data_IF_407264625213
#
_entry.id   IF_407264625213
#
_cell.length_a   1.000
_cell.length_b   1.000
_cell.length_c   1.000
_cell.angle_alpha   90.00
_cell.angle_beta   90.00
_cell.angle_gamma   90.00
#
_symmetry.space_group_name_H-M   'P 1'
#
loop_
_entity.id
_entity.type
_entity.pdbx_description
1 polymer ?
#
# COMPACT_ATOMS: atom_id res chain seq x y z
N UNK A 1 -27.46 36.28 -62.44
CA UNK A 1 -26.54 37.45 -61.31
C UNK A 1 -27.40 36.80 -59.76
N UNK A 2 -26.05 36.80 -59.18
CA UNK A 2 -26.48 36.79 -57.46
C UNK A 2 -26.95 35.19 -57.29
N UNK A 3 -26.42 34.06 -57.02
CA UNK A 3 -26.33 32.84 -56.27
C UNK A 3 -26.31 33.32 -54.59
N UNK A 4 -27.92 33.52 -54.10
CA UNK A 4 -27.67 33.35 -52.43
C UNK A 4 -27.35 32.33 -51.58
N UNK A 5 -26.64 32.32 -51.19
CA UNK A 5 -25.59 31.03 -50.59
C UNK A 5 -26.03 31.27 -49.26
N UNK A 6 -27.14 30.60 -48.58
CA UNK A 6 -28.07 30.55 -47.43
C UNK A 6 -26.46 29.17 -46.63
N UNK A 7 -26.09 29.90 -45.54
CA UNK A 7 -24.95 29.15 -44.64
C UNK A 7 -26.03 28.15 -44.10
N UNK A 8 -25.73 27.35 -43.36
CA UNK A 8 -26.62 26.25 -42.32
C UNK A 8 -25.49 26.23 -41.09
N UNK A 9 -25.94 27.56 -39.50
CA UNK A 9 -25.07 27.19 -38.88
C UNK A 9 -25.61 25.74 -38.35
N UNK A 10 -24.50 25.22 -38.02
CA UNK A 10 -24.48 23.87 -37.66
C UNK A 10 -23.52 23.89 -36.38
N UNK A 11 -24.63 23.88 -35.38
CA UNK A 11 -24.09 23.39 -33.93
C UNK A 11 -23.34 21.94 -33.76
N UNK A 12 -22.31 22.02 -33.41
CA UNK A 12 -21.38 20.93 -33.67
C UNK A 12 -21.47 20.50 -31.78
N UNK A 13 -22.08 20.01 -31.16
CA UNK A 13 -22.25 19.42 -29.61
C UNK A 13 -21.16 18.81 -29.60
N UNK A 14 -19.94 19.33 -29.16
CA UNK A 14 -18.81 18.24 -28.73
C UNK A 14 -18.99 17.90 -27.76
N UNK A 15 -19.40 16.91 -27.68
CA UNK A 15 -19.18 15.56 -26.26
C UNK A 15 -17.91 15.56 -26.01
N UNK A 16 -18.04 16.24 -24.82
CA UNK A 16 -15.88 16.09 -24.48
C UNK A 16 -16.16 14.50 -23.73
N UNK A 17 -15.63 13.36 -24.15
CA UNK A 17 -14.72 12.41 -23.45
C UNK A 17 -13.94 12.71 -22.55
N UNK A 18 -14.32 13.09 -20.99
CA UNK A 18 -13.52 13.10 -19.89
C UNK A 18 -13.44 11.98 -19.98
N UNK A 19 -12.23 11.43 -20.71
CA UNK A 19 -11.15 10.38 -20.10
C UNK A 19 -10.98 10.40 -18.49
N UNK A 20 -10.80 9.47 -17.99
CA UNK A 20 -10.65 9.48 -16.10
C UNK A 20 -9.45 9.40 -16.42
N UNK A 21 -8.95 10.98 -15.67
CA UNK A 21 -7.61 11.31 -15.35
C UNK A 21 -7.29 10.46 -14.74
N UNK A 22 -6.09 9.10 -14.75
CA UNK A 22 -5.52 7.99 -14.29
C UNK A 22 -5.46 8.66 -12.87
N UNK A 23 -5.88 8.05 -11.40
CA UNK A 23 -5.69 9.03 -10.46
C UNK A 23 -4.65 8.11 -10.33
N UNK A 24 -3.15 8.47 -10.49
CA UNK A 24 -2.02 8.75 -9.69
C UNK A 24 -2.41 8.78 -8.60
N UNK A 25 -2.15 7.34 -7.74
CA UNK A 25 -2.25 7.18 -6.11
C UNK A 25 -1.61 6.29 -5.59
N UNK A 26 -0.80 6.38 -4.97
CA UNK A 26 0.51 5.86 -4.71
C UNK A 26 1.33 6.13 -3.26
N UNK A 27 2.06 5.37 -2.32
CA UNK A 27 3.41 5.34 -1.30
C UNK A 27 4.32 4.43 -1.93
N UNK A 28 5.53 5.01 -1.46
CA UNK A 28 6.64 4.25 -1.50
C UNK A 28 7.40 4.02 -0.02
N UNK A 29 7.54 2.69 0.07
CA UNK A 29 8.61 2.00 1.08
C UNK A 29 9.67 2.33 1.07
N UNK A 30 10.37 3.66 1.88
CA UNK A 30 11.67 4.01 1.80
C UNK A 30 13.01 3.14 2.64
N UNK A 31 12.03 2.40 3.87
CA UNK A 31 13.22 1.90 5.00
C UNK A 31 11.94 0.91 5.64
N UNK A 32 11.89 -0.25 5.66
CA UNK A 32 13.29 -1.26 5.00
C UNK A 32 13.00 -1.13 3.72
N UNK A 33 14.16 -1.33 2.93
CA UNK A 33 14.64 -1.63 1.19
C UNK A 33 12.97 -2.50 0.98
N UNK A 34 12.59 -1.94 -0.30
CA UNK A 34 11.62 -2.59 -1.09
C UNK A 34 12.29 -3.91 -1.86
N UNK A 35 11.65 -4.96 -1.80
CA UNK A 35 11.50 -6.04 -2.70
C UNK A 35 11.81 -6.15 -4.31
N UNK A 36 11.08 -4.94 -4.75
CA UNK A 36 10.86 -4.71 -5.92
C UNK A 36 11.30 -2.97 -5.62
N UNK A 37 11.93 -2.74 -7.93
CA UNK A 37 12.00 -1.27 -7.73
C UNK A 37 10.82 -0.60 -8.03
N UNK A 38 10.50 0.67 -7.52
CA UNK A 38 9.04 1.12 -7.19
C UNK A 38 9.84 2.16 -8.29
N UNK A 39 8.82 3.17 -9.23
CA UNK A 39 8.75 4.39 -9.46
C UNK A 39 8.47 5.83 -8.82
N UNK A 40 8.97 6.78 -8.86
CA UNK A 40 8.92 7.56 -8.38
C UNK A 40 7.69 8.08 -7.88
N UNK A 41 6.46 7.24 -7.90
CA UNK A 41 5.31 7.69 -7.48
C UNK A 41 4.95 6.45 -6.24
N UNK A 42 5.42 4.88 -6.66
CA UNK A 42 5.16 4.06 -5.86
C UNK A 42 4.80 2.74 -6.23
N UNK A 43 4.68 2.80 -7.56
CA UNK A 43 4.24 1.73 -8.63
C UNK A 43 5.35 0.81 -8.86
N UNK A 44 4.92 -0.62 -9.05
CA UNK A 44 3.78 -1.23 -8.95
C UNK A 44 3.26 -1.74 -7.48
N UNK A 45 2.47 -1.37 -6.97
CA UNK A 45 1.55 -1.80 -5.81
C UNK A 45 0.22 -1.82 -5.57
N UNK A 46 -0.54 -1.93 -6.26
CA UNK A 46 -1.90 -2.31 -6.64
C UNK A 46 -2.34 -4.15 -6.28
N UNK A 47 -0.79 -4.95 -7.06
CA UNK A 47 -1.43 -6.17 -6.65
C UNK A 47 -0.70 -6.68 -5.43
N UNK A 48 -1.99 -7.30 -4.50
CA UNK A 48 -1.68 -7.95 -3.30
C UNK A 48 -0.86 -9.04 -3.27
N UNK A 49 -0.31 -9.46 -2.35
CA UNK A 49 -0.02 -9.28 -0.86
C UNK A 49 0.60 -7.58 -1.26
N UNK A 50 2.01 -8.09 -1.98
CA UNK A 50 3.19 -7.37 -2.35
C UNK A 50 3.61 -5.99 -2.85
N UNK A 51 2.76 -5.55 -3.84
CA UNK A 51 2.95 -5.03 -5.00
C UNK A 51 3.19 -6.23 -6.44
N UNK A 52 3.31 -5.03 -7.20
CA UNK A 52 3.79 -6.00 -8.51
C UNK A 52 2.88 -6.05 -9.89
N UNK A 53 3.50 -6.66 -10.97
CA UNK A 53 2.99 -6.36 -11.92
C UNK A 53 1.92 -7.33 -12.02
N UNK A 54 0.75 -6.71 -12.79
CA UNK A 54 -0.77 -7.95 -12.94
C UNK A 54 -0.21 -8.36 -14.13
N UNK A 55 0.55 -8.86 -14.86
CA UNK A 55 1.12 -9.71 -15.53
C UNK A 55 2.23 -11.14 -15.70
N UNK A 56 2.60 -10.59 -13.71
CA UNK A 56 3.47 -11.37 -13.31
C UNK A 56 4.83 -11.42 -13.56
N UNK A 57 5.38 -9.83 -14.15
CA UNK A 57 6.86 -9.46 -14.52
C UNK A 57 7.69 -9.15 -12.98
N UNK A 58 7.24 -9.42 -11.71
CA UNK A 58 8.10 -9.17 -10.93
C UNK A 58 9.53 -9.35 -10.88
N UNK A 59 9.72 -10.22 -11.70
CA UNK A 59 11.21 -10.89 -12.06
C UNK A 59 12.37 -10.12 -12.50
N UNK A 60 11.79 -9.05 -13.25
CA UNK A 60 12.48 -7.96 -13.94
C UNK A 60 12.51 -6.86 -13.14
N UNK A 61 11.67 -6.42 -11.59
CA UNK A 61 11.90 -5.38 -10.81
C UNK A 61 12.39 -5.54 -9.76
N UNK A 62 12.94 -7.11 -9.52
CA UNK A 62 13.43 -7.62 -8.23
C UNK A 62 14.67 -6.81 -7.59
N UNK A 63 14.56 -6.23 -6.65
CA UNK A 63 16.21 -5.64 -6.07
C UNK A 63 17.14 -6.23 -5.70
N UNK A 64 16.30 -7.34 -5.26
CA UNK A 64 17.16 -8.55 -4.36
C UNK A 64 17.82 -7.58 -3.08
N UNK A 65 17.26 -6.42 -2.72
CA UNK A 65 17.58 -6.06 -1.25
C UNK A 65 17.21 -6.88 0.14
N UNK A 66 17.80 -7.22 0.58
CA UNK A 66 17.84 -8.33 2.17
C UNK A 66 18.23 -6.97 2.97
N UNK A 67 17.27 -6.33 3.87
CA UNK A 67 17.66 -5.71 5.33
C UNK A 67 18.10 -6.59 6.85
N UNK A 68 18.96 -6.38 7.00
CA UNK A 68 19.86 -7.44 8.08
C UNK A 68 18.89 -6.61 9.34
N UNK A 69 18.74 -7.32 10.37
CA UNK A 69 18.07 -6.66 12.21
C UNK A 69 18.20 -7.75 13.07
N UNK A 70 17.99 -7.25 14.09
CA UNK A 70 18.06 -7.67 14.87
C UNK A 70 16.11 -8.49 15.78
N UNK A 71 16.40 -9.57 16.10
CA UNK A 71 14.92 -9.69 16.67
C UNK A 71 14.58 -9.52 18.36
N UNK A 72 13.35 -8.90 18.32
CA UNK A 72 13.57 -8.56 19.39
C UNK A 72 13.38 -7.00 19.76
N UNK A 73 14.14 -6.26 18.44
CA UNK A 73 14.53 -4.66 18.49
C UNK A 73 13.14 -3.91 18.32
N UNK A 74 13.90 -3.30 17.91
CA UNK A 74 12.63 -1.96 17.11
C UNK A 74 13.10 -1.89 15.63
N UNK A 75 12.36 -2.38 14.50
CA UNK A 75 12.94 -1.96 13.28
C UNK A 75 11.87 -0.30 13.10
N UNK A 76 13.05 0.36 11.87
CA UNK A 76 12.39 1.97 11.74
C UNK A 76 11.43 1.39 10.32
N UNK A 77 10.38 1.80 10.28
CA UNK A 77 9.92 2.03 9.46
C UNK A 77 9.41 3.57 9.10
N UNK A 78 9.40 3.45 7.36
CA UNK A 78 9.77 4.95 7.08
C UNK A 78 9.01 4.76 5.52
N UNK A 79 7.97 5.82 5.28
CA UNK A 79 7.11 5.47 4.06
C UNK A 79 6.74 7.18 3.28
N UNK A 80 6.96 7.32 1.91
CA UNK A 80 6.64 8.39 1.50
C UNK A 80 4.91 7.95 0.79
N UNK A 81 4.05 8.83 1.05
CA UNK A 81 2.97 8.82 0.73
C UNK A 81 3.57 10.08 -0.74
N UNK A 82 2.93 9.91 -1.77
CA UNK A 82 3.17 10.74 -2.72
C UNK A 82 1.83 11.22 -3.10
N UNK A 83 0.89 10.85 -2.97
CA UNK A 83 -0.46 11.15 -2.82
C UNK A 83 -1.13 11.03 -1.58
N UNK A 84 -2.02 11.93 -1.19
CA UNK A 84 -2.64 11.46 0.00
C UNK A 84 -4.09 10.97 -0.44
N UNK A 85 -3.85 9.46 0.73
CA UNK A 85 -5.00 9.17 1.19
C UNK A 85 -5.70 8.99 2.32
N UNK A 86 -7.15 9.57 2.44
CA UNK A 86 -7.69 9.18 3.78
C UNK A 86 -7.61 8.03 4.27
N UNK A 87 -6.75 7.37 5.69
CA UNK A 87 -6.85 5.90 6.32
C UNK A 87 -5.61 5.60 6.83
N UNK A 88 -5.29 4.43 6.79
CA UNK A 88 -3.89 3.99 7.57
C UNK A 88 -3.47 2.99 7.17
N UNK A 89 -2.09 2.59 7.95
CA UNK A 89 -1.30 1.39 7.63
C UNK A 89 -1.43 0.12 8.40
N UNK A 90 -1.31 -0.72 7.89
CA UNK A 90 -1.12 -1.78 8.64
C UNK A 90 0.27 -3.03 8.35
N UNK A 91 1.21 -3.38 9.34
CA UNK A 91 2.10 -4.09 8.95
C UNK A 91 1.89 -5.64 9.58
N UNK A 92 2.20 -6.23 8.61
CA UNK A 92 2.69 -7.88 8.57
C UNK A 92 3.75 -8.40 8.84
N UNK A 93 4.26 -9.47 9.20
CA UNK A 93 5.67 -10.38 8.66
C UNK A 93 5.38 -12.09 8.37
N UNK A 94 5.55 -12.20 7.23
CA UNK A 94 5.85 -13.67 6.95
C UNK A 94 7.22 -14.32 7.65
N UNK A 95 7.02 -15.33 8.08
CA UNK A 95 8.11 -16.06 8.33
C UNK A 95 9.17 -17.00 7.06
N UNK A 96 8.19 -18.02 6.35
CA UNK A 96 8.66 -18.65 5.19
C UNK A 96 7.88 -18.86 3.83
N UNK A 97 7.05 -17.94 3.68
CA UNK A 97 6.40 -17.38 2.45
C UNK A 97 5.55 -16.44 2.54
N UNK A 98 5.26 -15.56 1.57
CA UNK A 98 4.49 -14.96 1.09
C UNK A 98 2.99 -15.36 1.43
N UNK A 99 2.66 -16.35 1.38
CA UNK A 99 1.55 -16.79 1.71
C UNK A 99 1.15 -17.28 3.21
N UNK A 100 2.02 -17.16 3.88
CA UNK A 100 1.64 -16.23 5.72
C UNK A 100 1.14 -15.46 5.67
N UNK A 101 1.13 -14.37 4.71
CA UNK A 101 0.44 -13.03 5.05
C UNK A 101 -0.64 -12.81 5.26
N UNK A 102 -1.29 -12.09 5.77
CA UNK A 102 -2.88 -12.06 6.00
C UNK A 102 -3.88 -11.27 4.85
N UNK A 103 -5.33 -11.11 4.77
CA UNK A 103 -5.49 -10.94 3.67
C UNK A 103 -6.04 -9.29 3.90
N UNK A 104 -6.03 -8.63 3.41
CA UNK A 104 -5.85 -7.13 3.40
C UNK A 104 -7.55 -7.05 4.67
N UNK A 105 -7.45 -5.85 5.29
CA UNK A 105 -8.21 -5.70 6.22
C UNK A 105 -9.77 -5.54 6.09
N UNK A 106 -10.70 -6.30 6.75
CA UNK A 106 -12.10 -5.85 6.52
C UNK A 106 -12.69 -4.52 5.80
N UNK A 107 -13.24 -4.34 5.04
CA UNK A 107 -13.45 -2.97 4.67
C UNK A 107 -14.94 -3.10 4.97
N UNK A 108 -15.29 -2.10 5.36
CA UNK A 108 -16.86 -1.82 5.55
C UNK A 108 -17.19 -0.58 4.62
N UNK A 109 -18.34 -0.38 3.42
CA UNK A 109 -18.13 -0.04 1.98
C UNK A 109 -19.57 0.88 2.01
N UNK A 110 -19.79 1.93 1.28
CA UNK A 110 -20.65 2.11 1.17
C UNK A 110 -21.18 2.58 -0.11
N UNK A 111 -22.40 2.63 -0.67
CA UNK A 111 -22.74 3.17 -2.28
C UNK A 111 -22.38 4.71 -2.42
N UNK A 112 -22.39 5.09 -3.56
CA UNK A 112 -22.00 6.47 -3.80
C UNK A 112 -22.86 6.69 -5.67
N UNK A 113 -22.94 7.74 -5.31
CA UNK A 113 -23.44 8.00 -7.22
C UNK A 113 -22.21 7.70 -8.31
N UNK A 114 -21.13 7.04 -7.71
CA UNK A 114 -20.26 6.63 -8.54
C UNK A 114 -19.31 5.30 -8.58
N UNK A 115 -20.48 4.59 -7.58
CA UNK A 115 -20.54 3.03 -7.03
C UNK A 115 -19.91 2.88 -5.45
N UNK A 116 -19.16 1.75 -5.80
CA UNK A 116 -19.02 1.06 -4.39
C UNK A 116 -17.46 1.83 -3.79
N UNK A 117 -17.84 2.30 -2.62
CA UNK A 117 -16.82 2.95 -1.72
C UNK A 117 -16.42 2.79 -0.54
N UNK A 118 -15.21 2.64 0.08
CA UNK A 118 -14.78 2.06 0.96
C UNK A 118 -15.02 3.62 2.25
N UNK A 119 -15.22 3.05 3.25
CA UNK A 119 -15.45 3.64 4.76
C UNK A 119 -14.33 3.77 5.44
N UNK A 120 -14.29 2.55 5.71
CA UNK A 120 -13.26 2.03 6.78
C UNK A 120 -12.45 1.02 6.82
N UNK A 121 -11.54 0.77 7.22
CA UNK A 121 -11.19 -1.35 7.27
C UNK A 121 -10.51 -1.19 9.38
N UNK A 122 -11.18 -2.48 8.77
CA UNK A 122 -10.61 -2.89 10.43
C UNK A 122 -9.42 -2.90 10.83
N UNK A 123 -9.16 -2.36 12.06
CA UNK A 123 -8.12 -2.54 12.73
C UNK A 123 -7.84 -2.92 14.15
N UNK A 124 -6.85 -3.94 13.99
CA UNK A 124 -7.06 -4.93 15.23
C UNK A 124 -5.80 -4.37 16.21
N UNK A 125 -6.40 -4.19 17.20
CA UNK A 125 -6.17 -3.35 18.57
C UNK A 125 -6.30 -4.78 19.95
N UNK A 126 -5.51 -5.48 20.40
CA UNK A 126 -3.66 -5.77 19.94
C UNK A 126 -4.14 -6.33 18.32
N UNK A 127 -2.79 -6.07 17.79
CA UNK A 127 -2.67 -6.67 16.28
C UNK A 127 -2.54 -8.41 16.39
N UNK A 128 -2.25 -8.92 16.07
CA UNK A 128 -2.47 -10.40 15.82
C UNK A 128 -1.70 -10.96 14.76
N UNK A 129 -0.91 -12.03 15.34
CA UNK A 129 -0.09 -12.57 14.40
C UNK A 129 -0.45 -13.76 12.90
N UNK A 130 -0.55 -13.19 12.27
CA UNK A 130 0.94 -12.08 11.63
C UNK A 130 1.02 -10.85 11.16
N UNK A 131 0.03 -9.97 11.72
CA UNK A 131 0.19 -8.50 12.02
C UNK A 131 0.93 -7.92 12.99
N UNK A 132 1.98 -7.22 13.10
CA UNK A 132 2.83 -7.16 14.13
C UNK A 132 2.29 -5.74 14.52
N UNK A 133 2.05 -4.56 13.43
CA UNK A 133 1.48 -3.05 13.80
C UNK A 133 0.66 -2.87 13.01
N UNK A 134 -0.77 -2.38 13.45
CA UNK A 134 -2.01 -2.13 12.65
C UNK A 134 -2.63 -0.69 13.39
N UNK A 135 -3.26 0.42 12.15
CA UNK A 135 -4.20 1.53 12.75
C UNK A 135 -2.29 2.46 12.40
N UNK A 136 -1.58 2.39 11.83
CA UNK A 136 -0.75 3.41 12.21
C UNK A 136 -0.85 4.34 11.42
N UNK A 137 -0.34 5.50 11.42
CA UNK A 137 -0.64 7.06 10.90
C UNK A 137 -1.87 6.97 10.37
N UNK A 138 -2.87 6.94 11.12
CA UNK A 138 -4.53 7.28 10.82
C UNK A 138 -4.62 9.07 10.43
N UNK A 139 -4.72 9.08 9.26
CA UNK A 139 -4.94 10.74 8.86
C UNK A 139 -6.33 10.53 7.95
N UNK A 140 -6.90 11.17 8.37
CA UNK A 140 -8.70 11.53 7.57
C UNK A 140 -8.82 12.93 6.96
N UNK A 141 -9.37 12.86 5.75
CA UNK A 141 -9.72 14.50 5.47
C UNK A 141 -10.54 14.61 6.59
N UNK A 142 -10.83 16.20 6.44
CA UNK A 142 -11.75 17.11 7.25
C UNK A 142 -12.85 16.73 6.45
N UNK A 143 -13.81 16.98 6.94
CA UNK A 143 -15.53 17.02 6.21
C UNK A 143 -15.50 18.58 5.41
N UNK A 144 -15.53 18.14 3.49
CA UNK A 144 -15.67 19.24 3.23
C UNK A 144 -14.34 18.78 1.86
N UNK A 145 -13.26 18.35 2.92
CA UNK A 145 -12.37 18.15 1.76
C UNK A 145 -11.83 16.79 1.41
N UNK A 146 -11.21 16.78 -0.11
CA UNK A 146 -11.37 15.74 -0.57
C UNK A 146 -10.35 14.80 0.28
N UNK A 147 -11.00 13.28 0.09
CA UNK A 147 -10.21 12.19 0.89
C UNK A 147 -9.02 11.48 0.09
N UNK A 148 -8.71 11.99 -1.23
CA UNK A 148 -7.33 12.35 -1.78
C UNK A 148 -6.95 13.18 -2.76
N UNK A 149 -5.84 13.46 -2.45
CA UNK A 149 -5.03 14.77 -3.32
C UNK A 149 -3.81 14.38 -3.58
N UNK A 150 -3.59 15.19 -4.72
CA UNK A 150 -2.42 15.13 -5.42
C UNK A 150 -1.53 16.32 -4.33
N UNK A 151 -0.82 16.48 -3.50
CA UNK A 151 -0.23 17.25 -2.67
C UNK A 151 0.70 18.39 -3.45
N UNK A 152 0.61 19.91 -3.18
CA UNK A 152 1.81 20.80 -4.16
C UNK A 152 2.61 20.78 -3.64
N UNK A 153 2.93 19.96 -3.12
CA UNK A 153 4.59 19.92 -2.71
C UNK A 153 4.70 18.56 -1.49
N UNK A 154 5.89 17.52 -2.02
CA UNK A 154 5.90 16.66 -1.19
C UNK A 154 5.62 16.29 -0.24
N UNK A 155 5.06 15.47 0.54
CA UNK A 155 4.21 15.05 1.96
C UNK A 155 5.24 15.04 2.51
N UNK A 156 5.49 15.62 4.03
CA UNK A 156 6.79 14.64 5.11
C UNK A 156 6.57 13.11 4.84
N UNK A 157 7.89 12.41 4.95
CA UNK A 157 7.51 11.10 5.10
C UNK A 157 6.63 10.37 6.68
N UNK A 158 5.99 9.74 6.75
CA UNK A 158 5.37 8.52 8.02
C UNK A 158 6.64 8.09 8.22
N UNK A 159 6.93 8.37 9.31
CA UNK A 159 8.08 6.96 10.26
C UNK A 159 7.62 6.39 11.68
N UNK A 160 7.95 5.25 11.86
CA UNK A 160 7.53 5.21 13.13
C UNK A 160 8.67 3.88 13.26
N UNK A 161 8.91 3.19 14.97
CA UNK A 161 9.45 2.25 15.26
C UNK A 161 8.33 1.05 15.62
N UNK A 162 8.59 0.01 14.97
CA UNK A 162 7.52 -1.05 14.82
C UNK A 162 8.65 -2.22 15.85
N UNK A 163 7.96 -2.50 16.58
CA UNK A 163 8.39 -4.12 17.31
C UNK A 163 8.49 -5.18 16.65
N UNK A 164 9.83 -5.83 16.18
CA UNK A 164 10.16 -6.93 15.61
C UNK A 164 10.02 -8.31 16.54
N UNK A 165 9.17 -9.34 16.29
CA UNK A 165 9.55 -10.75 17.26
C UNK A 165 11.11 -11.00 17.10
N UNK A 166 11.01 -11.61 18.40
CA UNK A 166 12.88 -12.32 18.87
C UNK A 166 12.43 -13.46 18.09
N UNK A 167 12.84 -13.87 16.60
CA UNK A 167 13.25 -14.91 16.26
C UNK A 167 14.38 -14.96 14.64
N UNK A 168 14.36 -16.29 14.14
CA UNK A 168 15.55 -16.15 13.70
C UNK A 168 15.06 -16.39 11.74
N UNK A 169 15.20 -15.78 11.15
CA UNK A 169 14.67 -15.69 10.01
C UNK A 169 15.91 -15.30 8.56
N UNK A 170 15.95 -16.47 7.36
CA UNK A 170 17.16 -15.93 6.66
C UNK A 170 16.08 -15.30 5.32
N UNK A 171 15.19 -15.19 5.29
CA UNK A 171 14.12 -14.25 4.35
C UNK A 171 12.93 -14.31 4.87
N UNK A 172 12.90 -13.90 5.67
CA UNK A 172 11.07 -12.90 6.00
C UNK A 172 10.49 -11.96 4.83
N UNK A 173 9.36 -12.30 5.24
CA UNK A 173 9.02 -10.74 4.23
C UNK A 173 8.21 -9.98 5.06
N UNK A 174 8.26 -8.90 5.38
CA UNK A 174 7.88 -7.55 5.42
C UNK A 174 6.64 -7.38 4.69
N UNK A 175 5.52 -7.03 5.26
CA UNK A 175 4.22 -6.50 4.14
C UNK A 175 3.81 -5.01 4.88
N UNK A 176 3.65 -4.39 3.53
CA UNK A 176 3.40 -2.86 4.70
C UNK A 176 2.10 -2.93 3.42
N UNK A 177 0.84 -2.17 4.23
CA UNK A 177 -0.57 -1.71 3.14
C UNK A 177 -0.72 -0.46 3.44
N UNK A 178 -1.19 0.20 2.81
CA UNK A 178 -2.02 1.47 2.94
C UNK A 178 -3.74 1.20 2.80
N UNK A 179 -4.27 1.03 3.53
CA UNK A 179 -5.78 1.35 3.09
C UNK A 179 -6.30 2.66 2.95
N UNK A 180 -6.60 2.92 1.96
CA UNK A 180 -7.59 3.65 1.69
C UNK A 180 -9.28 4.33 1.85
N UNK A 181 -10.27 5.04 3.05
CA UNK A 181 -11.02 5.62 3.01
C UNK A 181 -11.92 6.50 1.79
N UNK A 182 -12.75 6.09 1.88
CA UNK A 182 -13.74 7.06 0.94
C UNK A 182 -13.06 7.02 -0.72
N UNK A 183 -12.47 5.60 -0.81
CA UNK A 183 -11.85 5.26 -2.36
C UNK A 183 -12.58 4.41 -3.24
N UNK A 184 -12.75 4.43 -4.28
CA UNK A 184 -13.11 2.95 -5.33
C UNK A 184 -12.19 1.77 -5.23
N UNK A 185 -13.06 1.17 -5.72
CA UNK A 185 -12.42 -0.37 -6.12
C UNK A 185 -10.83 -0.30 -6.86
N UNK A 186 -9.67 -1.05 -6.44
CA UNK A 186 -8.67 -0.93 -7.33
C UNK A 186 -8.82 -2.48 -7.37
N UNK A 187 -8.50 -2.14 -9.07
CA UNK A 187 -8.21 -3.42 -10.02
C UNK A 187 -6.97 -3.41 -10.29
N UNK A 188 -6.09 -4.43 -9.80
CA UNK A 188 -6.38 -5.27 -8.49
C UNK A 188 -6.20 -4.68 -7.40
N UNK A 189 -6.46 -5.01 -6.11
CA UNK A 189 -5.94 -4.64 -4.91
C UNK A 189 -6.92 -3.78 -3.97
N UNK A 190 -8.38 -3.70 -4.30
CA UNK A 190 -9.13 -3.50 -3.66
C UNK A 190 -9.29 -1.86 -3.16
N UNK A 191 -9.19 -2.39 -1.81
CA UNK A 191 -8.81 -0.58 -1.24
C UNK A 191 -8.07 -0.31 -0.99
N UNK A 192 -6.48 -1.04 -1.18
CA UNK A 192 -5.36 -1.11 -0.55
C UNK A 192 -4.69 -0.67 -1.12
N UNK A 193 -3.26 -0.24 -0.94
CA UNK A 193 -1.84 -0.51 -1.24
C UNK A 193 -0.77 -1.18 -1.02
N UNK A 194 -0.20 -2.02 -1.67
CA UNK A 194 1.02 -3.30 -1.00
C UNK A 194 2.42 -2.88 -1.34
N UNK A 195 3.00 -2.74 -0.36
CA UNK A 195 4.47 -3.19 -0.94
C UNK A 195 4.90 -4.45 0.35
N UNK A 196 6.65 -4.55 -0.04
CA UNK A 196 6.98 -5.30 0.78
C UNK A 196 8.33 -5.50 1.15
N UNK A 197 8.67 -5.55 2.11
CA UNK A 197 10.57 -5.92 2.23
C UNK A 197 10.96 -6.96 2.22
N UNK A 198 12.06 -7.79 2.40
CA UNK A 198 12.79 -8.89 2.36
C UNK A 198 13.72 -9.01 3.70
N UNK A 199 13.83 -9.30 4.90
CA UNK A 199 14.38 -9.43 5.85
C UNK A 199 14.84 -10.31 6.31
N UNK A 200 16.06 -10.28 7.17
CA UNK A 200 16.99 -11.45 7.36
C UNK A 200 17.23 -10.94 9.10
N UNK A 201 16.39 -11.84 9.69
CA UNK A 201 16.09 -11.44 11.44
C UNK A 201 16.71 -13.07 11.83
N UNK A 202 17.67 -12.04 12.97
CA UNK A 202 18.51 -13.07 13.88
C UNK A 202 17.67 -12.58 15.22
N UNK A 203 17.74 -13.92 16.02
CA UNK A 203 17.44 -13.46 17.02
C UNK A 203 18.02 -12.92 17.96
N UNK A 204 18.04 -12.31 19.26
CA UNK A 204 18.68 -11.78 20.01
C UNK A 204 18.96 -13.19 20.94
N UNK A 205 20.08 -13.08 21.96
CA UNK A 205 20.27 -14.29 22.49
C UNK A 205 20.18 -13.57 23.72
N UNK A 206 20.09 -12.63 24.03
CA UNK A 206 19.48 -12.12 25.84
C UNK A 206 18.04 -12.14 25.74
N UNK A 207 17.40 -12.39 24.67
CA UNK A 207 15.94 -12.00 25.08
C UNK A 207 14.82 -14.01 24.64
N UNK A 208 14.01 -13.61 25.53
CA UNK A 208 13.11 -14.95 25.08
C UNK A 208 12.70 -15.00 23.58
N UNK A 209 12.63 -16.21 23.04
CA UNK A 209 12.32 -16.68 21.49
C UNK A 209 10.86 -16.29 21.87
N UNK A 210 10.26 -15.72 20.83
CA UNK A 210 8.69 -15.63 20.46
C UNK A 210 7.96 -16.40 19.52
N UNK A 211 7.66 -17.77 20.66
CA UNK A 211 7.21 -19.11 20.55
C UNK A 211 6.12 -19.59 19.68
N UNK A 212 4.92 -17.74 19.58
CA UNK A 212 4.06 -17.73 19.20
C UNK A 212 4.31 -17.92 17.39
N UNK A 213 5.38 -17.71 16.91
CA UNK A 213 5.67 -17.73 15.55
C UNK A 213 6.21 -18.90 14.81
N UNK A 214 5.74 -19.08 13.73
CA UNK A 214 6.10 -20.29 12.92
C UNK A 214 7.61 -20.49 12.88
N UNK A 215 8.51 -21.95 13.03
CA UNK A 215 9.97 -21.37 13.19
C UNK A 215 9.56 -21.64 11.38
N UNK A 216 11.42 -20.83 11.29
CA UNK A 216 11.75 -20.75 10.15
C UNK A 216 12.15 -22.59 9.27
N UNK A 217 12.07 -22.40 7.96
CA UNK A 217 12.08 -23.95 7.44
C UNK A 217 14.04 -24.23 7.34
N UNK A 218 14.75 -24.81 6.85
CA UNK A 218 15.93 -25.32 6.87
C UNK A 218 15.34 -25.50 5.42
N UNK A 219 16.26 -24.15 4.21
CA UNK A 219 16.32 -24.06 2.73
C UNK A 219 17.15 -25.26 2.39
#
# INVERSE_FOLDING_TARGET
MKHSLRLPFAVAVAVGLALPAGTSAHFRLLEPASWITEDPRGDPQKLGPCGGDLKGQNEKLLTSAVTKVTGGSKLHLKIQETIFHSGHYRIALAVNSRNELPPDPITFEKYTDRGVYSVWAAIQSPPQIPVIADGLFQHYNKEGEPASAIPKTPMAPWETDIQLPNITCAKCTLQVIQFMADHGYNQPGGYSYHHCSDLQITADPSKPIDKGWTAARSN
#
